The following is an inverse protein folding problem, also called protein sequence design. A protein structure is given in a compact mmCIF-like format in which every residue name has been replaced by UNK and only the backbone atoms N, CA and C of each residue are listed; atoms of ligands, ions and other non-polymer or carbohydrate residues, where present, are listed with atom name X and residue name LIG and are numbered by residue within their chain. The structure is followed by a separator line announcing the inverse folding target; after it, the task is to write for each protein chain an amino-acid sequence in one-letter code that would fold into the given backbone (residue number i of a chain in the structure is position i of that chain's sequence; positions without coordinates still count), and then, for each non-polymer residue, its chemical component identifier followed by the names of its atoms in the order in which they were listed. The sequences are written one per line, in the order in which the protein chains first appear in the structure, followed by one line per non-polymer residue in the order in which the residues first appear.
data_IF_498962611866
#
_entry.id   IF_498962611866
#
_cell.length_a   1.000
_cell.length_b   1.000
_cell.length_c   1.000
_cell.angle_alpha   90.00
_cell.angle_beta   90.00
_cell.angle_gamma   90.00
#
_symmetry.space_group_name_H-M   'P 1'
#
loop_
_entity.id
_entity.type
_entity.pdbx_description
1 polymer ?
#
# COMPACT_ATOMS: atom_id res chain seq x y z
N UNK A 1 -16.78 -2.23 7.42
CA UNK A 1 -16.46 -2.10 6.23
C UNK A 1 -16.18 -1.10 5.19
N UNK A 2 -15.56 -0.52 5.13
CA UNK A 2 -15.63 0.91 4.95
C UNK A 2 -14.73 1.25 3.56
N UNK A 3 -14.37 0.71 2.18
CA UNK A 3 -13.75 -0.01 1.37
C UNK A 3 -13.75 1.75 0.55
N UNK A 4 -14.70 2.42 0.79
CA UNK A 4 -14.41 4.01 0.38
C UNK A 4 -13.18 4.51 0.94
N UNK A 5 -12.94 4.36 2.54
CA UNK A 5 -11.85 5.57 3.05
C UNK A 5 -10.47 4.15 2.16
N UNK A 6 -10.59 2.94 1.79
CA UNK A 6 -9.48 2.50 0.86
C UNK A 6 -9.25 2.93 -0.33
N UNK A 7 -10.22 3.68 -1.01
CA UNK A 7 -9.91 4.20 -1.98
C UNK A 7 -8.62 4.77 -2.47
N UNK A 8 -8.59 5.96 -1.42
CA UNK A 8 -7.37 6.88 -1.77
C UNK A 8 -5.54 5.69 -1.74
N UNK A 9 -5.67 4.91 -0.65
CA UNK A 9 -4.64 3.75 -0.61
C UNK A 9 -4.79 2.91 -1.72
N UNK A 10 -5.83 3.05 -2.73
CA UNK A 10 -5.38 1.92 -3.81
C UNK A 10 -4.63 2.53 -5.00
N UNK A 11 -5.41 4.28 -4.89
CA UNK A 11 -5.62 5.14 -6.04
C UNK A 11 -3.81 5.42 -5.58
N UNK A 12 -2.62 5.57 -4.51
CA UNK A 12 -1.78 5.34 -4.36
C UNK A 12 -0.55 4.53 -4.54
N UNK A 13 -1.34 2.70 -4.45
CA UNK A 13 -0.42 2.09 -4.69
C UNK A 13 -0.80 2.05 -6.30
N UNK A 14 -1.87 2.28 -7.36
CA UNK A 14 -1.50 2.28 -8.42
C UNK A 14 -0.55 3.77 -9.04
N UNK A 15 -0.17 4.24 -7.79
CA UNK A 15 0.81 5.60 -8.59
C UNK A 15 -0.45 6.35 -9.57
N UNK A 16 -1.27 5.99 -9.42
CA UNK A 16 -2.57 7.25 -9.91
C UNK A 16 -2.81 8.55 -9.08
N UNK A 17 -3.14 9.39 -9.67
CA UNK A 17 -4.20 10.62 -8.94
C UNK A 17 -5.45 10.13 -8.14
N UNK A 18 -5.68 10.32 -7.30
CA UNK A 18 -7.12 9.91 -6.65
C UNK A 18 -8.55 10.46 -7.61
N UNK A 19 -7.98 11.75 -8.38
CA UNK A 19 -8.85 12.52 -8.85
C UNK A 19 -9.05 11.36 -10.14
N UNK A 20 -7.75 10.64 -11.13
CA UNK A 20 -7.79 10.07 -12.31
C UNK A 20 -8.95 9.40 -13.08
N UNK A 21 -9.36 9.26 -13.85
CA UNK A 21 -11.02 8.50 -14.60
C UNK A 21 -10.67 7.17 -14.10
N UNK A 22 -9.67 6.78 -13.83
CA UNK A 22 -9.07 5.22 -13.30
C UNK A 22 -9.77 5.13 -11.89
N UNK A 23 -9.31 6.06 -11.02
CA UNK A 23 -9.34 5.88 -9.63
C UNK A 23 -11.05 6.02 -9.30
N UNK A 24 -11.95 7.34 -10.25
CA UNK A 24 -13.65 7.21 -10.11
C UNK A 24 -14.57 5.84 -10.30
N UNK A 25 -13.69 5.28 -11.43
CA UNK A 25 -14.07 3.95 -12.55
C UNK A 25 -14.49 3.25 -11.10
N UNK A 26 -13.28 2.63 -10.42
CA UNK A 26 -12.69 1.91 -9.11
C UNK A 26 -13.91 2.51 -7.97
N UNK A 27 -13.81 3.40 -7.74
CA UNK A 27 -14.73 4.34 -6.40
C UNK A 27 -15.62 3.50 -6.87
N UNK A 28 -16.68 4.04 -8.02
CA UNK A 28 -18.16 3.56 -8.39
C UNK A 28 -18.09 2.05 -8.70
N UNK A 29 -17.40 1.06 -8.82
CA UNK A 29 -17.32 0.24 -9.08
C UNK A 29 -17.34 -0.91 -7.07
N UNK A 30 -16.24 0.13 -6.58
CA UNK A 30 -16.60 -0.62 -5.03
C UNK A 30 -17.78 -0.10 -4.06
N UNK A 31 -18.39 0.93 -4.77
CA UNK A 31 -19.61 1.63 -4.17
C UNK A 31 -21.12 0.30 -4.73
N UNK A 32 -20.69 -0.21 -5.86
CA UNK A 32 -21.98 -1.31 -5.72
C UNK A 32 -21.64 -2.46 -6.03
N UNK A 33 -20.71 -2.89 -5.94
CA UNK A 33 -19.94 -4.44 -5.58
C UNK A 33 -19.44 -5.04 -4.13
N UNK A 34 -20.30 -5.26 -3.21
CA UNK A 34 -20.15 -5.44 -2.09
C UNK A 34 -18.57 -7.20 -2.21
N UNK A 35 -18.78 -7.65 -3.07
CA UNK A 35 -18.08 -8.87 -3.37
C UNK A 35 -16.43 -8.16 -3.12
N UNK A 36 -16.25 -7.37 -4.85
CA UNK A 36 -15.06 -6.84 -4.81
C UNK A 36 -15.01 -6.13 -3.71
N UNK A 37 -15.26 -5.55 -2.80
CA UNK A 37 -15.50 -4.14 -1.66
C UNK A 37 -14.51 -5.15 -0.20
N UNK A 38 -15.23 -6.51 -0.42
CA UNK A 38 -14.77 -7.48 0.32
C UNK A 38 -13.68 -8.58 0.55
N UNK A 39 -13.41 -8.60 -1.08
CA UNK A 39 -11.91 -8.54 -2.11
C UNK A 39 -10.86 -8.03 -1.21
N UNK A 40 -11.05 -6.90 -1.74
CA UNK A 40 -10.43 -5.86 -1.31
C UNK A 40 -9.71 -5.19 0.07
N UNK A 41 -10.92 -5.21 0.92
CA UNK A 41 -10.70 -5.27 2.51
C UNK A 41 -9.73 -6.34 3.17
N UNK A 42 -9.94 -7.86 2.63
CA UNK A 42 -9.20 -8.87 2.50
C UNK A 42 -7.73 -8.83 2.27
N UNK A 43 -7.43 -8.46 0.72
CA UNK A 43 -5.63 -8.29 0.68
C UNK A 43 -5.01 -6.92 1.40
N UNK A 44 -6.24 -6.18 2.34
CA UNK A 44 -5.27 -5.04 2.88
C UNK A 44 -5.16 -6.00 4.40
N UNK A 45 -6.18 -6.60 4.79
CA UNK A 45 -6.18 -7.40 5.96
C UNK A 45 -4.68 -8.08 5.89
N UNK A 46 -4.00 -8.68 4.78
CA UNK A 46 -3.04 -9.57 4.78
C UNK A 46 -1.59 -8.23 4.36
N UNK A 47 -1.64 -7.42 4.10
CA UNK A 47 -0.76 -6.31 3.81
C UNK A 47 -0.36 -5.61 5.09
N UNK A 48 -1.25 -5.44 6.39
CA UNK A 48 -1.59 -5.40 7.12
C UNK A 48 -0.59 -6.14 8.58
N UNK A 49 -1.13 -7.15 7.92
CA UNK A 49 -0.08 -8.63 8.66
C UNK A 49 1.26 -8.44 8.35
N UNK A 50 1.54 -8.66 6.90
CA UNK A 50 2.80 -8.66 6.99
C UNK A 50 3.59 -7.06 7.25
N UNK A 51 3.45 -5.96 7.58
CA UNK A 51 3.56 -5.36 7.96
C UNK A 51 3.91 -5.08 9.30
N UNK A 52 2.73 -5.58 9.99
CA UNK A 52 3.02 -6.06 11.65
C UNK A 52 3.65 -7.11 12.17
N UNK A 53 3.49 -8.21 11.28
CA UNK A 53 4.58 -9.36 11.81
C UNK A 53 5.88 -8.95 12.52
N UNK A 54 6.68 -9.85 12.91
CA UNK A 54 7.84 -9.45 13.57
C UNK A 54 8.43 -8.59 12.50
N UNK A 55 9.92 -7.69 12.75
CA UNK A 55 10.77 -6.73 11.73
C UNK A 55 11.67 -7.97 12.05
N UNK A 56 11.80 -8.77 10.31
CA UNK A 56 13.21 -9.28 10.64
C UNK A 56 13.96 -8.48 10.55
N UNK A 57 15.23 -8.89 11.52
CA UNK A 57 16.57 -8.04 11.68
C UNK A 57 17.42 -7.78 10.07
N UNK A 58 17.26 -6.55 9.10
CA UNK A 58 17.95 -6.78 8.02
C UNK A 58 19.48 -6.68 8.07
N UNK A 59 20.03 -7.95 7.81
CA UNK A 59 21.81 -7.61 7.85
C UNK A 59 22.10 -5.94 7.53
N UNK A 60 23.11 -6.00 8.09
CA UNK A 60 23.79 -4.46 8.32
C UNK A 60 24.39 -4.30 7.06
N UNK A 61 25.05 -5.25 6.13
CA UNK A 61 25.23 -5.13 5.07
C UNK A 61 24.20 -4.42 3.81
N UNK A 62 23.13 -5.25 3.94
CA UNK A 62 22.25 -4.67 2.67
C UNK A 62 21.47 -3.38 3.25
N UNK A 63 21.32 -3.18 4.48
CA UNK A 63 21.21 -1.66 4.92
C UNK A 63 22.59 -0.66 4.86
N UNK A 64 23.74 -0.39 4.68
CA UNK A 64 24.65 -0.06 4.15
C UNK A 64 24.54 0.57 3.29
N UNK A 65 24.56 -0.67 1.81
CA UNK A 65 23.96 -0.44 0.69
C UNK A 65 23.52 0.25 0.01
N UNK A 66 21.96 0.26 0.86
CA UNK A 66 21.12 0.98 0.36
C UNK A 66 21.11 2.50 0.94
N UNK A 67 21.98 3.23 1.80
CA UNK A 67 22.22 3.93 2.12
C UNK A 67 23.40 4.63 0.75
N UNK A 68 24.30 3.79 0.36
CA UNK A 68 25.14 3.86 -0.61
C UNK A 68 24.95 4.05 -1.87
N UNK A 69 23.79 3.48 -2.71
CA UNK A 69 22.70 3.89 -3.67
C UNK A 69 22.61 5.11 -3.68
N UNK A 70 21.26 5.25 -2.48
CA UNK A 70 20.24 6.46 -2.59
C UNK A 70 21.16 7.71 -2.26
N UNK A 71 22.56 7.71 -2.36
CA UNK A 71 23.71 8.87 -2.11
C UNK A 71 23.14 9.56 -0.57
N UNK A 72 22.91 8.64 0.35
CA UNK A 72 22.09 9.74 1.41
C UNK A 72 23.42 9.00 2.54
N UNK A 73 23.24 10.28 4.07
CA UNK A 73 23.92 9.66 4.96
C UNK A 73 23.24 8.57 5.99
N UNK A 74 23.91 7.76 6.43
CA UNK A 74 22.48 6.67 7.42
C UNK A 74 23.11 7.80 8.65
N UNK A 75 21.81 8.14 9.53
CA UNK A 75 21.53 8.49 10.86
C UNK A 75 22.41 7.89 11.84
N UNK A 76 23.16 8.07 12.88
CA UNK A 76 23.11 7.27 14.13
C UNK A 76 22.11 6.92 15.06
#
# INVERSE_FOLDING_TARGET
MNCIKSLQQICDQLSEDIDSPLCQEIKEHLEQCPKCCAHVDSIKKVIYLYQNESKTDVPEAVDNRLWKVLNLQKPE
#
